data_IF_112146569446
#
_entry.id   IF_112146569446
#
_cell.length_a   1.000
_cell.length_b   1.000
_cell.length_c   1.000
_cell.angle_alpha   90.00
_cell.angle_beta   90.00
_cell.angle_gamma   90.00
#
_symmetry.space_group_name_H-M   'P 1'
#
loop_
_entity.id
_entity.type
_entity.pdbx_description
1 polymer ?
#
# COMPACT_ATOMS: atom_id res chain seq x y z
N UNK A 1 -38.98 -2.73 -8.75
CA UNK A 1 -37.68 -2.66 -9.30
C UNK A 1 -36.81 -3.76 -9.19
N UNK A 2 -36.27 -4.46 -10.27
CA UNK A 2 -35.04 -5.35 -10.16
C UNK A 2 -33.72 -4.00 -10.47
N UNK A 3 -33.01 -3.75 -9.67
CA UNK A 3 -31.63 -3.20 -9.36
C UNK A 3 -30.41 -4.55 -10.11
N UNK A 4 -30.48 -4.94 -10.79
CA UNK A 4 -29.40 -6.23 -11.43
C UNK A 4 -28.67 -6.00 -12.32
N UNK A 5 -26.97 -6.39 -12.70
CA UNK A 5 -26.84 -6.06 -13.67
C UNK A 5 -26.62 -4.89 -14.23
N UNK A 6 -26.03 -4.46 -15.04
CA UNK A 6 -26.06 -3.25 -15.46
C UNK A 6 -26.58 -1.69 -15.09
N UNK A 7 -27.99 -2.09 -14.66
CA UNK A 7 -28.88 -0.95 -14.19
C UNK A 7 -28.13 -0.86 -12.67
N UNK A 8 -27.68 -1.64 -11.78
CA UNK A 8 -27.02 -1.52 -10.42
C UNK A 8 -25.80 -0.20 -10.48
N UNK A 9 -24.88 -1.19 -11.55
CA UNK A 9 -23.84 -0.58 -12.01
C UNK A 9 -23.84 0.90 -12.32
N UNK A 10 -24.38 1.19 -13.45
CA UNK A 10 -24.77 2.37 -13.91
C UNK A 10 -25.44 3.49 -12.86
N UNK A 11 -26.37 2.99 -11.94
CA UNK A 11 -27.26 3.77 -10.93
C UNK A 11 -25.92 3.91 -9.95
N UNK A 12 -25.08 3.09 -9.24
CA UNK A 12 -23.96 3.75 -8.50
C UNK A 12 -22.77 4.04 -8.86
N UNK A 13 -22.79 4.34 -10.57
CA UNK A 13 -21.53 5.30 -10.95
C UNK A 13 -22.35 6.63 -11.46
N UNK A 14 -23.38 6.50 -11.53
CA UNK A 14 -24.34 8.46 -11.11
C UNK A 14 -24.74 8.60 -10.08
N UNK A 15 -24.29 8.04 -8.70
CA UNK A 15 -24.36 8.16 -7.40
C UNK A 15 -22.90 8.66 -7.22
N UNK A 16 -21.88 8.20 -7.60
CA UNK A 16 -20.66 8.36 -7.36
C UNK A 16 -20.08 9.65 -8.07
N UNK A 17 -20.96 9.71 -9.48
CA UNK A 17 -19.82 10.78 -9.99
C UNK A 17 -20.66 12.30 -10.17
N UNK A 18 -22.32 12.38 -9.51
CA UNK A 18 -22.76 13.32 -9.10
C UNK A 18 -22.70 14.46 -7.81
N UNK A 19 -22.87 13.01 -6.56
CA UNK A 19 -23.08 14.20 -5.48
C UNK A 19 -21.54 13.57 -4.88
N UNK A 20 -20.89 12.57 -5.57
CA UNK A 20 -19.71 12.79 -5.43
C UNK A 20 -18.72 13.08 -5.71
N UNK A 21 -18.17 13.20 -7.22
CA UNK A 21 -16.91 13.53 -7.77
C UNK A 21 -17.76 15.59 -8.04
N UNK A 22 -18.93 15.13 -8.63
CA UNK A 22 -19.43 16.47 -8.78
C UNK A 22 -19.69 17.89 -8.15
N UNK A 23 -20.49 17.11 -7.09
CA UNK A 23 -21.35 17.87 -6.15
C UNK A 23 -22.16 18.37 -6.65
N UNK A 24 -22.95 17.79 -7.61
CA UNK A 24 -24.41 18.18 -8.19
C UNK A 24 -25.39 17.15 -7.79
N UNK A 25 -26.48 17.85 -7.51
CA UNK A 25 -27.53 16.50 -7.80
C UNK A 25 -28.89 16.97 -9.15
N UNK A 26 -28.56 17.86 -9.62
CA UNK A 26 -29.20 18.50 -11.13
C UNK A 26 -28.66 18.44 -12.13
N UNK A 27 -29.09 17.84 -13.18
CA UNK A 27 -28.99 18.61 -15.10
C UNK A 27 -27.33 18.58 -14.90
N UNK A 28 -26.34 17.57 -15.02
CA UNK A 28 -25.01 17.45 -15.22
C UNK A 28 -25.02 16.87 -16.93
N UNK A 29 -23.97 17.63 -17.70
CA UNK A 29 -23.48 17.10 -18.73
C UNK A 29 -22.61 16.71 -18.82
N UNK A 30 -22.91 15.00 -18.76
CA UNK A 30 -22.53 14.23 -18.32
C UNK A 30 -21.95 12.89 -20.22
N UNK A 31 -21.16 12.47 -20.38
CA UNK A 31 -20.10 11.95 -21.08
C UNK A 31 -20.50 10.03 -21.08
N UNK A 32 -21.29 9.22 -21.19
CA UNK A 32 -21.50 7.97 -20.93
C UNK A 32 -20.10 7.06 -20.75
N UNK A 33 -19.34 7.63 -21.61
CA UNK A 33 -17.81 6.47 -20.92
C UNK A 33 -17.31 7.15 -19.56
N UNK A 34 -17.42 8.32 -19.32
CA UNK A 34 -17.43 8.80 -17.75
C UNK A 34 -17.88 7.60 -16.89
N UNK A 35 -19.43 7.22 -16.89
CA UNK A 35 -19.96 6.42 -16.27
C UNK A 35 -19.63 4.73 -16.30
N UNK A 36 -19.16 4.18 -17.68
CA UNK A 36 -18.07 3.43 -18.20
C UNK A 36 -16.90 2.98 -17.25
N UNK A 37 -15.96 4.39 -17.17
CA UNK A 37 -15.23 4.05 -16.75
C UNK A 37 -14.47 4.04 -14.66
N UNK A 38 -16.23 4.78 -14.25
CA UNK A 38 -16.50 4.17 -12.66
C UNK A 38 -16.58 3.17 -12.67
N UNK A 39 -17.21 2.23 -13.66
CA UNK A 39 -17.74 1.43 -13.49
C UNK A 39 -16.55 0.21 -13.10
N UNK A 40 -15.64 0.42 -14.37
CA UNK A 40 -14.45 -0.55 -13.97
C UNK A 40 -13.70 0.34 -12.98
N UNK A 41 -13.60 1.15 -12.50
CA UNK A 41 -12.82 1.40 -11.49
C UNK A 41 -13.14 0.86 -10.41
N UNK A 42 -14.81 1.30 -9.99
CA UNK A 42 -15.37 -0.12 -8.65
C UNK A 42 -15.29 -1.99 -9.06
N UNK A 43 -14.16 -2.60 -10.04
CA UNK A 43 -14.72 -3.42 -10.05
C UNK A 43 -15.05 -4.33 -10.91
N UNK A 44 -15.71 -3.78 -11.60
CA UNK A 44 -17.16 -3.74 -12.65
C UNK A 44 -16.66 -3.64 -14.21
N UNK A 45 -17.43 -5.20 -14.77
CA UNK A 45 -17.01 -5.16 -16.57
C UNK A 45 -17.74 -3.57 -17.08
N UNK A 46 -16.60 -3.41 -18.27
CA UNK A 46 -16.85 -2.28 -19.07
C UNK A 46 -17.74 -2.39 -20.10
N UNK A 47 -19.22 -1.20 -19.94
CA UNK A 47 -20.25 -1.39 -20.62
C UNK A 47 -20.06 -0.71 -22.10
N UNK A 48 -20.46 -1.09 -22.87
CA UNK A 48 -20.72 0.13 -23.54
C UNK A 48 -21.96 1.43 -23.83
N UNK A 49 -21.43 2.31 -24.52
CA UNK A 49 -22.53 3.13 -24.31
C UNK A 49 -23.60 3.25 -24.49
N UNK A 50 -23.95 2.16 -25.92
CA UNK A 50 -25.33 1.89 -25.99
C UNK A 50 -26.25 0.71 -24.87
N UNK A 51 -25.69 0.02 -24.24
CA UNK A 51 -25.82 -0.84 -22.74
C UNK A 51 -26.15 0.21 -21.67
N UNK A 52 -25.31 1.40 -21.27
CA UNK A 52 -25.21 2.72 -20.54
C UNK A 52 -26.24 3.55 -20.85
N UNK A 53 -26.74 3.77 -22.05
CA UNK A 53 -27.79 4.96 -22.65
C UNK A 53 -29.50 3.61 -22.36
N UNK A 54 -29.49 2.72 -22.84
CA UNK A 54 -30.39 1.27 -22.10
C UNK A 54 -30.98 1.67 -20.95
N UNK A 55 -29.64 1.13 -19.84
CA UNK A 55 -29.88 0.77 -18.18
C UNK A 55 -30.11 2.31 -17.86
N UNK A 56 -29.70 3.89 -18.14
CA UNK A 56 -30.17 5.16 -17.78
C UNK A 56 -31.74 5.67 -18.54
N UNK A 57 -32.26 4.98 -19.44
CA UNK A 57 -33.49 5.01 -19.83
C UNK A 57 -34.53 4.06 -19.18
N UNK A 58 -34.29 3.20 -18.85
CA UNK A 58 -34.67 2.11 -17.61
C UNK A 58 -34.83 2.49 -16.24
N UNK A 59 -33.77 3.17 -15.94
CA UNK A 59 -33.95 4.21 -14.29
C UNK A 59 -34.57 5.25 -14.39
N UNK A 60 -34.40 5.56 -15.69
CA UNK A 60 -35.91 7.15 -15.57
C UNK A 60 -36.95 6.99 -15.42
N UNK A 61 -37.80 5.70 -16.42
CA UNK A 61 -38.53 5.09 -16.43
C UNK A 61 -38.91 4.32 -15.09
N UNK A 62 -38.10 4.25 -13.85
CA UNK A 62 -38.08 3.63 -12.74
C UNK A 62 -38.31 4.85 -11.98
N UNK A 63 -38.39 6.12 -12.33
CA UNK A 63 -38.43 7.64 -11.54
C UNK A 63 -37.21 7.24 -10.94
N UNK A 64 -36.17 7.10 -10.96
CA UNK A 64 -34.52 6.79 -9.98
C UNK A 64 -33.80 8.17 -10.83
N UNK A 65 -33.46 8.30 -11.44
CA UNK A 65 -33.15 9.68 -12.44
C UNK A 65 -33.72 10.19 -13.20
N UNK A 66 -33.43 11.09 -13.46
CA UNK A 66 -34.12 11.83 -14.64
C UNK A 66 -33.02 11.87 -15.95
N UNK A 67 -33.03 11.57 -17.05
CA UNK A 67 -31.97 11.03 -18.10
C UNK A 67 -32.67 12.08 -19.31
N UNK A 68 -31.80 12.57 -19.91
CA UNK A 68 -32.40 13.20 -21.36
C UNK A 68 -30.90 12.80 -22.55
N UNK A 69 -31.29 11.76 -23.19
CA UNK A 69 -30.49 11.21 -24.04
C UNK A 69 -29.38 12.05 -25.08
N UNK A 70 -28.26 11.80 -25.19
CA UNK A 70 -27.08 12.81 -25.87
C UNK A 70 -27.26 13.36 -27.34
N UNK A 71 -27.55 14.14 -27.46
CA UNK A 71 -27.78 14.82 -29.08
C UNK A 71 -26.65 15.57 -29.49
N UNK A 72 -26.81 15.49 -30.92
CA UNK A 72 -25.76 16.33 -31.67
C UNK A 72 -24.17 15.70 -31.63
N UNK A 73 -22.95 16.50 -32.36
CA UNK A 73 -21.61 16.35 -31.99
C UNK A 73 -21.20 17.10 -30.76
N UNK A 74 -21.41 16.29 -29.75
CA UNK A 74 -20.53 16.76 -28.45
C UNK A 74 -20.69 15.67 -27.18
N UNK A 75 -21.84 14.29 -27.90
CA UNK A 75 -21.84 13.11 -27.03
C UNK A 75 -21.92 13.15 -25.46
N UNK A 76 -22.50 14.63 -25.31
CA UNK A 76 -23.36 14.77 -23.52
C UNK A 76 -24.60 14.35 -23.15
N UNK A 77 -24.81 13.57 -22.62
CA UNK A 77 -26.43 13.57 -21.73
C UNK A 77 -26.50 13.70 -20.51
N UNK A 78 -28.10 14.84 -20.48
CA UNK A 78 -28.59 15.00 -18.53
C UNK A 78 -28.66 14.01 -18.29
N UNK A 79 -27.75 14.21 -16.72
CA UNK A 79 -28.48 13.14 -15.92
C UNK A 79 -28.65 13.81 -14.53
N UNK A 80 -30.05 13.86 -13.89
CA UNK A 80 -29.86 13.86 -12.96
C UNK A 80 -30.40 12.90 -11.54
N UNK A 81 -30.57 13.04 -10.36
CA UNK A 81 -31.14 12.22 -9.62
C UNK A 81 -32.96 12.99 -9.55
N UNK A 82 -33.80 12.04 -9.64
CA UNK A 82 -35.10 11.86 -9.57
C UNK A 82 -35.74 13.19 -8.56
N UNK A 83 -36.39 13.86 -8.84
CA UNK A 83 -37.35 15.02 -7.87
C UNK A 83 -37.60 14.72 -6.64
N UNK A 84 -38.27 13.44 -6.65
CA UNK A 84 -39.15 12.04 -5.29
C UNK A 84 -37.74 12.12 -4.51
N UNK A 85 -36.58 12.39 -4.78
CA UNK A 85 -35.46 11.93 -3.83
C UNK A 85 -34.62 12.76 -3.11
N UNK A 86 -35.03 14.61 -4.04
CA UNK A 86 -34.55 15.51 -3.53
C UNK A 86 -35.43 16.78 -3.20
N UNK A 87 -36.84 16.43 -2.31
CA UNK A 87 -37.85 17.20 -2.36
C UNK A 87 -37.29 18.25 -1.16
N UNK A 88 -36.56 17.53 -0.17
CA UNK A 88 -36.05 18.14 1.13
C UNK A 88 -34.66 18.84 1.03
N UNK A 89 -33.94 18.86 -0.16
CA UNK A 89 -32.55 18.83 -0.60
C UNK A 89 -32.83 20.59 -1.49
N UNK A 90 -32.76 21.33 -0.84
CA UNK A 90 -32.30 22.90 -1.43
C UNK A 90 -31.22 22.96 -2.00
N UNK A 91 -31.22 22.96 -3.29
CA UNK A 91 -30.07 23.25 -4.21
C UNK A 91 -29.88 24.40 -4.31
N UNK A 92 -29.09 24.62 -4.10
CA UNK A 92 -28.32 26.13 -3.83
C UNK A 92 -27.66 26.39 -5.43
N UNK A 93 -28.71 27.47 -5.88
CA UNK A 93 -28.39 28.28 -7.19
C UNK A 93 -27.05 28.36 -7.46
N UNK A 94 -26.50 28.38 -8.80
CA UNK A 94 -24.89 28.92 -9.13
C UNK A 94 -25.38 29.84 -10.25
N UNK A 95 -23.98 30.68 -10.19
CA UNK A 95 -23.60 31.45 -11.19
C UNK A 95 -23.37 31.05 -12.86
N UNK A 96 -23.11 31.80 -13.71
CA UNK A 96 -22.50 31.29 -15.14
C UNK A 96 -21.65 30.89 -15.26
N UNK A 97 -20.19 30.70 -14.18
CA UNK A 97 -19.10 30.03 -14.19
C UNK A 97 -19.15 29.09 -13.27
N UNK A 98 -21.03 28.53 -12.67
CA UNK A 98 -20.53 27.16 -12.00
C UNK A 98 -20.44 27.03 -10.13
N UNK A 99 -20.42 28.39 -9.64
CA UNK A 99 -20.22 29.09 -8.30
C UNK A 99 -21.62 29.06 -7.97
N UNK A 100 -21.13 28.28 -6.03
CA UNK A 100 -22.30 28.41 -5.74
C UNK A 100 -23.01 30.04 -5.08
N UNK A 101 -24.22 30.82 -5.51
CA UNK A 101 -24.56 31.60 -4.99
C UNK A 101 -25.56 31.57 -3.40
N UNK A 102 -24.56 32.11 -2.72
CA UNK A 102 -25.17 31.79 -1.55
C UNK A 102 -25.83 32.81 -0.47
N UNK A 103 -27.55 33.10 -0.73
CA UNK A 103 -28.01 34.21 0.60
C UNK A 103 -27.52 33.79 1.82
N UNK A 104 -26.86 34.72 2.46
CA UNK A 104 -26.49 34.48 4.27
C UNK A 104 -25.87 33.81 4.57
N UNK A 105 -24.64 33.35 4.37
CA UNK A 105 -24.17 32.40 5.27
C UNK A 105 -24.39 30.93 5.69
N UNK A 106 -23.92 30.04 4.74
CA UNK A 106 -23.85 28.31 5.39
C UNK A 106 -22.06 28.09 4.93
N UNK A 107 -21.15 27.95 6.00
CA UNK A 107 -20.06 27.99 6.04
C UNK A 107 -20.10 26.16 5.45
N UNK A 108 -20.03 25.94 4.05
CA UNK A 108 -19.22 25.12 3.71
C UNK A 108 -17.79 24.38 3.67
N UNK A 109 -17.23 23.44 4.15
CA UNK A 109 -16.00 22.89 4.55
C UNK A 109 -15.35 23.10 2.93
N UNK A 110 -14.09 24.23 2.64
CA UNK A 110 -13.49 24.68 1.12
C UNK A 110 -13.29 23.16 0.51
N UNK A 111 -13.95 23.26 -0.59
CA UNK A 111 -13.73 22.49 -2.11
C UNK A 111 -12.35 22.71 -2.14
N UNK A 112 -11.24 22.11 -2.16
CA UNK A 112 -10.09 22.32 -2.91
C UNK A 112 -10.06 22.67 -4.81
N UNK A 113 -10.32 23.79 -5.17
CA UNK A 113 -9.94 24.04 -6.21
C UNK A 113 -8.45 24.29 -7.29
N UNK A 114 -7.97 22.97 -7.40
CA UNK A 114 -6.72 23.36 -8.22
C UNK A 114 -6.88 23.74 -9.28
N UNK A 115 -6.92 25.16 -9.66
CA UNK A 115 -6.06 25.90 -10.77
C UNK A 115 -7.09 27.25 -10.68
N UNK A 116 -5.48 28.45 -10.41
CA UNK A 116 -5.90 29.86 -10.67
C UNK A 116 -4.59 30.34 -11.19
N UNK A 117 -4.68 31.47 -12.07
CA UNK A 117 -3.33 32.25 -12.63
C UNK A 117 -2.14 32.55 -11.89
N UNK A 118 -1.02 32.45 -12.01
CA UNK A 118 0.56 32.60 -11.57
C UNK A 118 0.53 34.26 -11.10
N UNK A 119 -0.36 35.45 -11.59
CA UNK A 119 -0.03 36.48 -10.92
C UNK A 119 -0.51 37.12 -9.78
N UNK A 120 -1.07 36.81 -9.01
CA UNK A 120 -1.94 36.93 -7.37
C UNK A 120 -2.31 36.01 -6.45
N UNK A 121 -0.68 34.85 -6.78
CA UNK A 121 -0.85 34.60 -5.22
C UNK A 121 0.14 35.10 -4.42
N UNK A 122 0.03 35.05 -3.47
CA UNK A 122 0.73 35.06 -2.23
C UNK A 122 1.97 34.24 -2.61
N UNK A 123 3.14 34.59 -2.35
CA UNK A 123 4.20 33.08 -3.16
C UNK A 123 3.79 32.14 -1.91
N UNK A 124 3.70 30.93 -2.69
CA UNK A 124 3.75 29.52 -2.72
C UNK A 124 3.73 29.38 -1.04
N UNK A 125 2.84 29.00 -0.09
CA UNK A 125 3.73 29.38 1.54
C UNK A 125 4.39 27.77 1.38
N UNK A 126 5.61 27.80 0.96
CA UNK A 126 6.70 27.16 1.27
C UNK A 126 6.44 27.13 2.64
N UNK A 127 6.70 25.55 3.03
CA UNK A 127 5.99 25.35 4.38
C UNK A 127 7.30 25.94 5.28
N UNK A 128 7.08 26.83 6.60
CA UNK A 128 8.44 27.50 7.23
C UNK A 128 9.18 26.11 7.62
N UNK A 129 9.29 25.25 6.85
CA UNK A 129 10.00 23.85 6.77
C UNK A 129 10.45 23.90 5.81
N UNK A 130 11.09 24.50 5.10
CA UNK A 130 11.99 24.56 3.89
C UNK A 130 13.01 25.54 4.87
N UNK A 131 13.01 25.83 5.93
CA UNK A 131 14.28 25.51 7.21
C UNK A 131 14.12 24.33 7.18
N UNK A 132 14.97 23.32 6.82
CA UNK A 132 15.66 22.05 6.54
C UNK A 132 14.42 20.96 7.74
N UNK A 133 14.02 19.60 6.61
CA UNK A 133 13.61 18.98 7.52
C UNK A 133 14.76 18.51 7.72
N UNK A 134 15.02 18.61 8.96
CA UNK A 134 16.86 18.25 9.71
C UNK A 134 16.42 16.66 9.68
N UNK A 135 16.05 15.58 9.03
CA UNK A 135 15.32 14.54 9.23
C UNK A 135 15.11 13.86 7.92
N UNK A 136 14.71 14.24 7.01
CA UNK A 136 14.39 13.61 5.66
C UNK A 136 15.51 13.12 4.80
N UNK A 137 15.42 11.71 4.58
CA UNK A 137 16.74 11.41 3.82
C UNK A 137 16.75 12.04 2.31
N UNK A 138 18.30 12.63 1.95
CA UNK A 138 18.24 13.12 0.59
C UNK A 138 18.06 12.39 -0.31
N UNK A 139 17.47 13.34 -1.18
CA UNK A 139 16.68 12.45 -2.59
C UNK A 139 17.46 13.07 -3.92
N UNK A 140 18.42 14.09 -3.81
CA UNK A 140 19.08 14.59 -4.81
C UNK A 140 20.05 15.70 -4.32
N UNK A 141 20.90 16.13 -4.58
CA UNK A 141 22.14 17.30 -4.65
C UNK A 141 21.68 18.61 -5.42
N UNK A 142 22.00 19.88 -5.03
CA UNK A 142 21.83 21.05 -5.77
C UNK A 142 22.87 21.23 -7.05
N UNK A 143 21.93 21.50 -8.07
CA UNK A 143 23.06 20.95 -9.23
C UNK A 143 22.78 22.94 -9.89
N UNK A 144 24.62 23.00 -9.98
CA UNK A 144 24.77 24.55 -10.74
C UNK A 144 24.00 24.56 -11.70
N UNK A 145 23.57 25.27 -12.43
CA UNK A 145 23.24 25.82 -14.00
C UNK A 145 24.38 25.61 -15.13
N UNK A 146 25.86 25.88 -14.86
CA UNK A 146 26.93 25.73 -15.27
C UNK A 146 27.08 23.86 -15.54
N UNK A 147 26.89 23.21 -14.66
CA UNK A 147 26.97 22.24 -14.91
C UNK A 147 26.36 21.35 -16.35
N UNK A 148 24.87 22.02 -16.16
CA UNK A 148 24.25 21.17 -17.22
C UNK A 148 24.50 22.11 -18.96
N UNK A 149 25.43 23.15 -18.78
CA UNK A 149 26.07 23.77 -19.93
C UNK A 149 27.48 23.54 -20.18
N UNK A 150 28.08 22.66 -19.35
CA UNK A 150 29.07 21.97 -19.55
C UNK A 150 29.09 20.45 -20.06
N UNK A 151 28.26 19.99 -19.77
CA UNK A 151 27.52 18.57 -20.13
C UNK A 151 26.50 19.00 -21.89
N UNK A 152 26.11 19.78 -22.24
CA UNK A 152 25.86 20.24 -23.48
C UNK A 152 27.03 20.64 -24.48
N UNK A 153 27.77 21.54 -23.94
CA UNK A 153 29.30 21.69 -24.55
C UNK A 153 29.98 20.31 -25.06
N UNK A 154 30.04 19.25 -23.99
CA UNK A 154 31.23 18.00 -24.47
C UNK A 154 29.77 17.14 -25.03
N UNK A 155 28.90 17.76 -25.72
CA UNK A 155 28.20 16.10 -26.13
C UNK A 155 28.56 15.79 -27.65
N UNK A 156 28.83 14.79 -27.77
CA UNK A 156 29.58 14.29 -29.18
C UNK A 156 28.31 14.76 -30.30
N UNK A 157 28.84 15.17 -31.51
CA UNK A 157 28.32 15.42 -32.87
C UNK A 157 26.75 14.59 -33.29
N UNK A 158 26.88 13.28 -32.49
CA UNK A 158 25.14 12.57 -32.91
C UNK A 158 23.86 13.65 -31.92
N UNK A 159 24.29 13.77 -31.26
CA UNK A 159 23.39 15.00 -30.08
C UNK A 159 23.50 16.39 -30.34
N UNK A 160 24.08 16.84 -31.28
CA UNK A 160 24.18 18.30 -31.51
C UNK A 160 22.96 18.81 -32.65
N UNK A 161 22.97 17.87 -33.50
CA UNK A 161 21.72 17.93 -34.57
C UNK A 161 19.95 17.77 -34.66
N UNK A 162 19.96 17.54 -32.78
CA UNK A 162 19.02 17.43 -32.16
C UNK A 162 17.82 18.46 -32.36
N UNK A 163 16.60 18.37 -32.90
CA UNK A 163 15.34 19.12 -32.74
C UNK A 163 15.05 19.31 -31.38
N UNK A 164 15.05 21.18 -31.16
CA UNK A 164 14.60 21.15 -29.99
C UNK A 164 13.80 20.74 -29.03
N UNK A 165 13.12 19.91 -29.12
CA UNK A 165 12.04 19.45 -28.72
C UNK A 165 13.02 18.50 -27.57
N UNK A 166 13.84 17.24 -28.78
CA UNK A 166 14.58 16.23 -28.38
C UNK A 166 15.70 16.88 -27.34
N UNK A 167 16.37 17.73 -27.64
CA UNK A 167 17.45 18.75 -27.28
C UNK A 167 16.99 18.96 -25.03
N UNK A 168 15.51 19.84 -25.43
CA UNK A 168 14.90 19.83 -24.62
C UNK A 168 15.04 19.22 -23.35
N UNK A 169 14.34 17.70 -24.00
CA UNK A 169 14.27 16.45 -23.28
C UNK A 169 15.65 15.64 -22.84
N UNK A 170 16.63 15.56 -23.72
CA UNK A 170 17.65 15.17 -23.13
C UNK A 170 18.17 16.25 -22.06
N UNK A 171 18.47 17.62 -22.07
CA UNK A 171 18.37 18.45 -20.96
C UNK A 171 17.77 18.32 -19.71
N UNK A 172 16.51 18.00 -19.58
CA UNK A 172 15.65 17.33 -18.71
C UNK A 172 15.96 15.68 -18.33
N UNK A 173 16.89 15.33 -18.94
CA UNK A 173 17.31 13.58 -18.59
C UNK A 173 18.90 13.89 -17.84
N UNK A 174 19.70 15.09 -17.86
CA UNK A 174 20.82 15.55 -17.62
C UNK A 174 20.62 15.76 -16.17
N UNK A 175 19.62 16.94 -16.40
CA UNK A 175 19.71 17.39 -15.13
C UNK A 175 18.79 16.47 -14.05
N UNK A 176 18.42 15.50 -14.53
CA UNK A 176 17.97 14.07 -13.50
C UNK A 176 19.14 13.65 -12.80
N UNK A 177 19.82 12.88 -13.65
CA UNK A 177 21.35 12.77 -13.44
C UNK A 177 21.86 13.27 -12.54
N UNK A 178 22.21 14.41 -12.89
CA UNK A 178 22.91 15.66 -11.71
C UNK A 178 22.52 15.26 -10.82
N UNK A 179 21.06 15.68 -10.59
CA UNK A 179 20.53 15.86 -9.26
C UNK A 179 20.46 14.49 -8.43
N UNK A 180 20.47 13.15 -9.07
CA UNK A 180 20.86 12.17 -8.76
C UNK A 180 22.46 12.41 -7.79
N UNK A 181 23.53 13.23 -8.16
CA UNK A 181 25.15 12.96 -7.31
C UNK A 181 25.67 13.08 -9.04
N UNK A 182 25.61 12.70 -10.41
CA UNK A 182 26.64 11.87 -10.97
C UNK A 182 27.35 12.90 -11.60
N UNK A 183 28.20 12.97 -11.85
CA UNK A 183 29.54 13.94 -12.31
C UNK A 183 29.29 14.24 -13.60
N UNK A 184 29.16 15.01 -14.10
CA UNK A 184 29.28 15.64 -15.37
C UNK A 184 30.10 14.86 -16.75
N UNK A 185 30.93 14.65 -16.11
CA UNK A 185 32.38 14.08 -16.68
C UNK A 185 31.71 12.75 -16.78
N UNK A 186 30.97 11.60 -16.50
CA UNK A 186 30.35 10.72 -15.68
C UNK A 186 29.38 10.09 -17.01
N UNK A 187 28.36 11.47 -17.20
CA UNK A 187 27.34 11.52 -18.00
C UNK A 187 27.84 11.65 -19.22
N UNK A 188 29.48 12.62 -19.48
CA UNK A 188 29.63 12.98 -21.06
C UNK A 188 30.11 11.43 -21.43
N UNK A 189 31.24 11.18 -20.44
CA UNK A 189 31.43 9.51 -21.32
C UNK A 189 30.57 8.46 -21.39
N UNK A 190 29.59 8.24 -20.96
CA UNK A 190 28.79 7.55 -21.35
C UNK A 190 27.94 8.14 -22.87
N UNK A 191 27.15 8.89 -22.57
CA UNK A 191 26.62 9.57 -23.95
C UNK A 191 27.83 9.59 -25.43
N UNK A 192 29.03 10.14 -24.98
CA UNK A 192 30.20 9.32 -25.49
C UNK A 192 30.69 8.40 -26.15
N UNK A 193 30.10 7.56 -25.63
CA UNK A 193 30.40 6.11 -26.33
C UNK A 193 29.99 5.46 -27.55
N UNK A 194 30.88 4.77 -28.26
CA UNK A 194 30.40 4.75 -30.05
C UNK A 194 29.08 4.27 -30.29
N UNK A 195 28.49 4.58 -30.99
CA UNK A 195 27.15 4.75 -31.86
C UNK A 195 27.09 2.87 -32.32
N UNK A 196 26.21 2.40 -32.08
CA UNK A 196 26.51 0.80 -32.63
C UNK A 196 25.65 1.24 -34.02
N UNK A 197 25.40 0.29 -35.44
CA UNK A 197 25.21 0.83 -35.94
C UNK A 197 23.27 0.74 -36.45
N UNK A 198 22.97 1.50 -36.80
CA UNK A 198 21.39 1.57 -36.86
C UNK A 198 19.91 2.02 -36.21
N UNK A 199 20.69 2.83 -35.05
CA UNK A 199 20.40 3.40 -34.51
C UNK A 199 19.05 4.83 -34.81
N UNK A 200 17.98 4.33 -34.66
CA UNK A 200 16.79 5.44 -35.78
C UNK A 200 16.58 6.42 -34.43
N UNK A 201 16.99 6.19 -33.19
CA UNK A 201 16.99 7.83 -32.46
C UNK A 201 18.05 7.70 -31.55
N UNK A 202 18.75 9.10 -31.81
CA UNK A 202 19.85 8.99 -30.55
C UNK A 202 19.04 9.42 -29.22
N UNK A 203 18.17 10.16 -28.65
CA UNK A 203 17.68 10.47 -27.35
C UNK A 203 17.07 9.33 -26.89
N UNK A 204 16.59 8.16 -27.57
CA UNK A 204 16.03 6.35 -27.11
C UNK A 204 17.68 6.05 -26.57
N UNK A 205 18.63 5.93 -27.23
CA UNK A 205 20.04 5.72 -27.02
C UNK A 205 20.75 6.34 -25.72
N UNK A 206 20.50 7.74 -25.65
CA UNK A 206 21.03 8.58 -24.70
C UNK A 206 20.06 8.03 -23.47
N UNK A 207 18.87 7.95 -23.42
CA UNK A 207 17.92 7.16 -22.82
C UNK A 207 18.26 5.94 -21.84
N UNK A 208 18.43 5.03 -22.62
CA UNK A 208 18.77 3.99 -22.48
C UNK A 208 20.29 3.96 -21.64
N UNK A 209 21.57 4.47 -22.57
CA UNK A 209 22.54 4.38 -21.86
C UNK A 209 22.86 4.70 -20.39
N UNK A 210 21.89 5.93 -20.51
CA UNK A 210 22.21 6.62 -19.14
C UNK A 210 21.11 5.85 -18.06
N UNK A 211 20.35 5.00 -18.52
CA UNK A 211 19.43 4.00 -17.08
C UNK A 211 20.01 2.89 -17.20
N UNK A 212 20.79 2.38 -18.18
CA UNK A 212 21.59 1.03 -18.12
C UNK A 212 22.99 1.64 -16.94
N UNK A 213 23.59 2.53 -17.25
CA UNK A 213 25.09 2.94 -16.82
C UNK A 213 25.32 3.89 -15.83
N UNK A 214 24.03 4.06 -14.86
CA UNK A 214 23.75 4.92 -13.91
C UNK A 214 22.21 4.77 -13.32
N UNK A 215 22.20 3.90 -12.58
CA UNK A 215 21.75 3.45 -11.61
C UNK A 215 21.99 3.56 -10.18
N UNK A 216 20.73 4.16 -9.58
CA UNK A 216 20.65 4.64 -8.28
C UNK A 216 21.24 5.78 -8.23
N UNK A 217 21.98 6.37 -6.90
CA UNK A 217 22.86 7.13 -6.74
C UNK A 217 23.67 7.66 -6.93
N UNK A 218 24.01 8.41 -7.63
CA UNK A 218 25.80 8.62 -8.10
C UNK A 218 26.50 8.91 -6.86
N UNK A 219 27.74 9.43 -7.17
CA UNK A 219 29.01 9.74 -6.03
C UNK A 219 28.36 11.07 -5.28
N UNK A 220 28.05 12.11 -5.37
CA UNK A 220 28.24 13.09 -4.08
C UNK A 220 26.87 12.92 -3.81
N UNK A 221 25.47 11.95 -4.19
CA UNK A 221 24.39 11.76 -3.29
C UNK A 221 24.78 10.67 -2.19
N UNK A 222 25.42 9.98 -3.04
CA UNK A 222 25.36 8.41 -1.84
C UNK A 222 26.28 8.19 -0.56
N UNK A 223 27.20 9.20 -0.60
CA UNK A 223 27.64 9.59 1.25
C UNK A 223 26.75 10.58 1.79
N UNK A 224 25.62 11.19 1.38
CA UNK A 224 24.84 12.07 2.15
C UNK A 224 23.57 11.11 2.58
N UNK A 225 23.22 9.96 1.73
CA UNK A 225 22.31 9.13 1.78
C UNK A 225 22.18 8.41 2.90
N UNK A 226 23.86 7.57 2.65
CA UNK A 226 24.50 7.11 3.63
C UNK A 226 24.48 7.25 5.22
N UNK A 227 25.23 8.58 5.08
CA UNK A 227 25.10 9.18 6.28
C UNK A 227 23.73 9.90 6.97
N UNK A 228 22.67 9.96 6.17
CA UNK A 228 21.43 9.93 6.93
C UNK A 228 21.23 8.19 7.05
N UNK A 229 21.08 7.28 6.17
CA UNK A 229 20.66 6.06 7.00
C UNK A 229 21.38 5.24 8.11
N UNK A 230 22.66 5.91 8.47
CA UNK A 230 23.41 5.18 9.72
C UNK A 230 22.55 6.10 10.32
N UNK A 231 22.34 7.63 10.51
CA UNK A 231 22.08 8.15 12.03
C UNK A 231 20.45 7.70 12.36
N UNK A 232 19.58 7.60 10.96
CA UNK A 232 18.58 7.01 11.15
C UNK A 232 18.33 5.88 11.80
N UNK A 233 19.47 4.87 11.27
CA UNK A 233 18.97 3.79 11.92
C UNK A 233 19.87 3.71 13.78
N UNK A 234 20.18 4.91 13.94
CA UNK A 234 21.46 4.88 15.63
C UNK A 234 19.41 5.37 16.44
N UNK A 235 19.28 6.61 15.92
CA UNK A 235 17.85 6.78 16.37
C UNK A 235 17.03 6.28 16.33
N UNK A 236 16.76 4.83 15.41
CA UNK A 236 15.78 4.09 15.90
C UNK A 236 16.13 3.25 16.57
N UNK A 237 17.45 2.59 16.24
CA UNK A 237 17.74 1.80 18.16
C UNK A 237 17.36 2.65 19.26
N UNK A 238 17.90 4.18 19.33
CA UNK A 238 17.93 4.12 20.15
C UNK A 238 16.17 4.62 21.14
N UNK A 239 15.36 4.79 19.82
CA UNK A 239 13.88 4.94 20.49
C UNK A 239 13.35 3.28 20.74
N UNK A 240 13.78 2.50 19.91
CA UNK A 240 13.83 0.95 20.70
C UNK A 240 14.31 0.51 22.06
N UNK A 241 15.15 0.89 22.18
CA UNK A 241 15.84 0.69 23.68
C UNK A 241 15.35 1.43 24.59
N UNK A 242 15.12 2.60 24.43
CA UNK A 242 14.19 3.34 25.51
C UNK A 242 12.84 3.08 25.84
N UNK A 243 11.96 2.25 24.62
CA UNK A 243 10.99 1.99 24.94
C UNK A 243 10.97 0.58 25.54
N UNK A 244 11.88 -0.10 25.68
CA UNK A 244 12.39 -1.36 25.67
C UNK A 244 12.90 -0.77 27.71
N UNK A 245 13.34 -0.12 28.09
CA UNK A 245 13.74 0.59 29.36
C UNK A 245 12.30 0.82 29.81
N UNK A 246 11.43 1.69 29.33
CA UNK A 246 10.17 2.30 29.72
C UNK A 246 9.12 0.83 30.17
N UNK A 247 9.35 0.40 29.31
CA UNK A 247 8.52 -0.96 29.27
C UNK A 247 8.71 -2.03 30.81
N UNK A 248 10.26 -1.93 30.90
CA UNK A 248 10.57 -2.82 31.80
C UNK A 248 10.57 -2.31 33.18
N UNK A 249 10.68 -0.73 33.27
CA UNK A 249 10.19 0.20 34.40
C UNK A 249 8.99 0.35 34.66
N UNK A 250 8.16 0.27 33.91
CA UNK A 250 6.54 -0.11 34.10
C UNK A 250 6.30 -1.75 34.93
N UNK A 251 7.18 -2.92 34.13
CA UNK A 251 7.03 -4.04 34.85
C UNK A 251 7.38 -3.92 36.33
N UNK A 252 8.64 -3.22 36.69
CA UNK A 252 9.60 -3.81 37.72
C UNK A 252 8.79 -2.60 38.98
N UNK A 253 7.95 -1.67 38.52
CA UNK A 253 6.64 -0.75 39.40
C UNK A 253 5.90 -1.87 39.87
N UNK A 254 5.55 -2.08 38.87
CA UNK A 254 3.54 -3.37 38.99
C UNK A 254 4.25 -4.47 39.78
N UNK A 255 5.48 -4.86 39.89
CA UNK A 255 5.62 -6.37 40.08
C UNK A 255 6.61 -6.62 41.64
N UNK A 256 6.95 -7.41 42.35
CA UNK A 256 7.85 -7.84 43.22
C UNK A 256 9.13 -8.55 42.65
N UNK A 257 10.14 -8.91 43.18
CA UNK A 257 11.42 -9.19 42.56
C UNK A 257 10.82 -10.80 42.60
N UNK A 258 9.84 -11.40 43.40
CA UNK A 258 9.31 -12.76 43.43
C UNK A 258 8.71 -13.08 42.13
N UNK A 259 7.75 -12.46 42.33
CA UNK A 259 6.91 -12.42 40.97
C UNK A 259 8.10 -12.06 39.48
N UNK A 260 8.98 -11.38 39.37
CA UNK A 260 9.42 -11.25 38.22
C UNK A 260 10.10 -12.60 38.10
N UNK A 261 10.82 -13.02 39.24
CA UNK A 261 11.82 -14.42 39.44
C UNK A 261 10.99 -15.66 38.56
N UNK A 262 9.98 -15.41 39.18
CA UNK A 262 8.85 -16.46 38.90
C UNK A 262 8.63 -16.95 37.34
N UNK A 263 8.00 -15.80 36.81
CA UNK A 263 7.88 -15.27 35.71
C UNK A 263 9.25 -15.64 34.41
N UNK A 264 10.08 -15.16 34.68
CA UNK A 264 11.28 -15.98 34.43
C UNK A 264 11.48 -17.57 34.09
N UNK A 265 11.10 -18.16 35.66
CA UNK A 265 11.21 -19.55 35.71
C UNK A 265 9.94 -20.14 34.00
N UNK A 266 8.91 -19.10 34.34
CA UNK A 266 7.55 -19.73 33.38
C UNK A 266 8.05 -19.43 31.44
N UNK A 267 8.57 -18.26 31.87
CA UNK A 267 9.15 -18.00 30.42
C UNK A 267 10.23 -18.92 30.03
N UNK A 268 11.23 -19.57 30.47
CA UNK A 268 12.22 -20.43 30.50
C UNK A 268 11.94 -21.54 30.20
N UNK A 269 10.50 -22.30 31.28
CA UNK A 269 9.29 -23.21 30.87
C UNK A 269 9.56 -23.93 29.72
N UNK A 270 8.50 -22.73 29.15
CA UNK A 270 7.94 -22.74 27.96
C UNK A 270 8.60 -22.45 26.85
N UNK A 271 9.72 -21.44 26.63
CA UNK A 271 10.38 -21.27 25.35
C UNK A 271 12.01 -21.55 25.14
N UNK A 272 12.35 -22.11 26.62
CA UNK A 272 13.63 -22.70 26.90
C UNK A 272 14.56 -21.82 27.29
N UNK A 273 15.92 -22.02 26.70
CA UNK A 273 16.81 -20.82 27.62
C UNK A 273 16.87 -19.50 27.18
N UNK A 274 16.68 -18.65 28.35
CA UNK A 274 16.94 -17.18 28.23
C UNK A 274 18.11 -16.39 27.53
N UNK A 275 17.81 -15.87 26.70
CA UNK A 275 19.65 -15.09 26.35
C UNK A 275 19.13 -13.61 26.40
N UNK A 276 17.87 -13.12 26.79
CA UNK A 276 17.56 -11.67 27.09
C UNK A 276 17.08 -11.62 28.36
N UNK A 277 17.19 -11.76 29.79
CA UNK A 277 16.16 -11.47 30.98
C UNK A 277 14.99 -10.38 30.85
N UNK A 278 15.41 -8.73 30.43
CA UNK A 278 14.79 -8.14 30.07
C UNK A 278 13.67 -8.21 29.22
N UNK A 279 13.97 -8.52 27.91
CA UNK A 279 12.47 -8.88 26.52
C UNK A 279 11.86 -9.70 26.99
N UNK A 280 12.68 -10.98 27.92
CA UNK A 280 11.65 -12.13 28.24
C UNK A 280 10.73 -11.71 29.19
N UNK A 281 10.91 -11.01 30.35
CA UNK A 281 10.53 -10.54 31.38
C UNK A 281 9.28 -9.27 30.14
N UNK A 282 9.44 -8.78 29.73
CA UNK A 282 8.45 -8.08 28.89
C UNK A 282 7.83 -8.81 28.11
N UNK A 283 8.01 -9.65 27.40
CA UNK A 283 6.79 -10.60 26.79
C UNK A 283 5.90 -11.18 28.02
N UNK A 284 6.32 -11.66 28.65
CA UNK A 284 5.37 -12.90 29.98
C UNK A 284 4.45 -11.33 30.58
N UNK A 285 5.13 -10.24 30.78
CA UNK A 285 4.23 -9.64 30.88
C UNK A 285 2.97 -9.07 29.53
N UNK A 286 3.72 -8.84 28.63
CA UNK A 286 2.37 -8.76 27.13
C UNK A 286 1.62 -10.01 27.00
N UNK A 287 2.01 -11.35 27.50
CA UNK A 287 1.52 -12.56 27.58
C UNK A 287 0.24 -12.63 28.48
N UNK A 288 0.98 -11.87 29.79
CA UNK A 288 0.27 -12.16 30.87
C UNK A 288 -1.09 -11.28 30.55
N UNK A 289 -1.14 -9.95 30.46
CA UNK A 289 -2.23 -8.62 29.85
C UNK A 289 -2.92 -9.17 29.10
N UNK A 290 -2.46 -9.88 27.92
CA UNK A 290 -3.41 -10.39 26.70
C UNK A 290 -3.87 -11.67 27.41
N UNK A 291 -3.93 -12.59 28.38
CA UNK A 291 -4.62 -13.53 28.51
C UNK A 291 -5.63 -13.19 30.29
N UNK A 292 -5.42 -12.35 30.53
CA UNK A 292 -5.82 -12.12 32.13
C UNK A 292 -6.27 -9.91 31.98
N UNK A 293 -7.24 -9.38 31.02
CA UNK A 293 -7.30 -8.47 30.56
C UNK A 293 -8.05 -7.21 31.63
N UNK A 294 -8.53 -8.02 32.67
CA UNK A 294 -9.41 -7.39 33.87
C UNK A 294 -8.24 -7.68 35.01
N UNK A 295 -7.26 -7.75 35.18
CA UNK A 295 -6.24 -7.53 35.91
C UNK A 295 -5.30 -6.92 36.00
N UNK A 296 -4.93 -6.46 37.57
CA UNK A 296 -3.50 -5.77 37.63
C UNK A 296 -2.52 -6.30 36.76
N UNK A 297 -1.37 -5.40 36.05
CA UNK A 297 -0.51 -6.13 35.58
C UNK A 297 0.90 -6.91 36.73
N UNK A 298 0.75 -7.08 37.82
CA UNK A 298 1.33 -7.97 38.87
C UNK A 298 0.90 -9.16 39.12
N UNK A 299 -1.02 -8.94 39.62
CA UNK A 299 -1.91 -9.87 39.67
C UNK A 299 -1.59 -10.91 38.25
N UNK A 300 -2.13 -10.44 36.82
CA UNK A 300 -1.60 -10.88 35.63
C UNK A 300 -0.94 -11.62 35.09
N UNK A 301 0.42 -11.52 35.83
CA UNK A 301 1.82 -11.98 35.51
C UNK A 301 2.19 -12.71 36.81
N UNK A 302 1.55 -13.23 37.41
CA UNK A 302 1.28 -13.88 38.59
C UNK A 302 1.16 -15.11 38.35
N UNK A 303 -0.61 -14.88 38.01
CA UNK A 303 -1.46 -16.24 36.96
C UNK A 303 -1.13 -16.89 36.08
N UNK A 304 -0.61 -16.14 34.93
CA UNK A 304 0.68 -16.52 33.72
C UNK A 304 1.33 -17.16 33.69
N UNK A 305 1.94 -16.86 35.06
CA UNK A 305 3.36 -18.00 35.44
C UNK A 305 3.11 -19.17 36.24
N UNK A 306 2.01 -19.04 36.91
CA UNK A 306 1.67 -20.28 37.84
C UNK A 306 0.62 -21.31 36.71
N UNK A 307 0.05 -20.15 35.90
CA UNK A 307 -0.60 -21.81 34.89
C UNK A 307 0.36 -22.48 33.78
N UNK A 308 1.37 -21.20 33.51
CA UNK A 308 2.33 -22.16 32.89
C UNK A 308 2.96 -23.41 33.08
N UNK A 309 3.65 -22.77 34.86
CA UNK A 309 4.49 -23.86 35.19
C UNK A 309 3.85 -25.14 36.05
N UNK A 310 2.15 -25.32 36.10
CA UNK A 310 0.91 -26.05 36.32
C UNK A 310 1.41 -26.49 34.93
N UNK A 311 1.13 -25.72 33.95
CA UNK A 311 0.85 -26.99 32.69
C UNK A 311 2.33 -27.92 32.37
N UNK A 312 3.56 -27.12 32.85
CA UNK A 312 4.81 -27.98 32.50
C UNK A 312 5.30 -29.52 34.24
N UNK A 313 3.99 -29.31 34.85
CA UNK A 313 4.39 -30.23 36.36
C UNK A 313 3.83 -31.42 35.66
N UNK A 314 4.98 -32.71 35.50
CA UNK A 314 4.45 -34.09 34.89
C UNK A 314 3.66 -34.40 35.82
N UNK A 315 2.40 -34.76 34.96
CA UNK A 315 1.07 -35.43 35.93
C UNK A 315 1.71 -36.61 36.14
N UNK A 316 2.04 -37.21 37.24
CA UNK A 316 2.73 -38.82 37.78
C UNK A 316 1.08 -39.30 37.95
N UNK A 317 0.37 -39.95 37.05
CA UNK A 317 -0.78 -41.04 36.93
C UNK A 317 -1.02 -41.28 35.78
N UNK A 318 -0.77 -42.84 35.42
CA UNK A 318 -1.42 -43.69 34.70
C UNK A 318 -1.37 -43.73 33.15
N UNK A 319 -0.66 -44.30 32.65
CA UNK A 319 -0.90 -44.75 30.99
C UNK A 319 -2.29 -44.72 30.64
N UNK A 320 -2.21 -43.43 29.87
CA UNK A 320 -3.48 -43.43 29.12
C UNK A 320 -3.01 -43.50 27.36
N UNK A 321 -3.44 -43.96 26.36
CA UNK A 321 -2.55 -44.44 25.12
C UNK A 321 -3.01 -42.72 24.88
N UNK A 322 -1.74 -42.83 23.81
CA UNK A 322 -1.13 -41.63 23.15
C UNK A 322 -1.91 -41.30 22.27
N UNK A 323 -2.81 -40.23 22.89
CA UNK A 323 -3.21 -38.71 22.53
C UNK A 323 -2.66 -37.73 21.62
N UNK A 324 -2.49 -37.69 20.26
CA UNK A 324 -1.36 -37.67 19.64
C UNK A 324 -1.52 -36.12 19.71
N UNK A 325 -0.28 -35.57 20.09
CA UNK A 325 0.16 -34.00 20.26
C UNK A 325 -0.35 -33.32 18.60
N UNK A 326 -1.28 -32.97 18.72
CA UNK A 326 -1.83 -31.79 17.66
C UNK A 326 -0.73 -31.49 16.70
N UNK A 327 0.02 -32.06 15.87
CA UNK A 327 0.95 -31.77 15.21
C UNK A 327 0.67 -29.72 14.59
N UNK A 328 1.73 -29.30 15.08
CA UNK A 328 1.56 -27.71 14.34
C UNK A 328 1.39 -27.81 12.53
N UNK A 329 0.28 -27.44 12.06
CA UNK A 329 -0.25 -28.18 10.27
C UNK A 329 1.07 -27.49 9.52
N UNK A 330 1.73 -26.40 10.25
CA UNK A 330 2.65 -25.47 9.66
C UNK A 330 3.49 -26.02 9.47
N UNK A 331 3.79 -26.89 10.42
CA UNK A 331 5.31 -27.70 10.12
C UNK A 331 5.58 -28.55 9.50
N UNK A 332 4.55 -29.33 10.11
CA UNK A 332 4.53 -30.44 9.09
C UNK A 332 4.13 -30.53 7.76
N UNK A 333 3.04 -29.69 7.37
CA UNK A 333 3.08 -29.14 5.86
C UNK A 333 4.90 -28.65 5.43
N UNK A 334 5.76 -28.03 6.30
CA UNK A 334 6.91 -27.41 5.30
C UNK A 334 7.65 -28.12 5.35
N UNK A 335 7.92 -29.57 6.45
CA UNK A 335 8.81 -30.51 6.20
C UNK A 335 8.21 -31.52 5.21
N UNK A 336 7.03 -31.57 4.80
CA UNK A 336 6.47 -32.88 3.89
C UNK A 336 6.76 -31.95 2.06
N UNK A 337 6.41 -30.84 2.21
CA UNK A 337 7.15 -30.28 1.29
C UNK A 337 7.91 -30.01 0.53
N UNK A 338 9.29 -30.44 1.82
CA UNK A 338 10.77 -30.67 1.45
C UNK A 338 11.20 -31.55 0.76
N UNK A 339 10.52 -32.82 1.85
CA UNK A 339 11.08 -34.10 1.99
C UNK A 339 10.15 -35.05 0.88
N UNK A 340 9.12 -34.38 0.27
CA UNK A 340 8.36 -35.26 -0.31
C UNK A 340 7.55 -36.41 0.24
N UNK A 341 7.76 -36.74 1.53
CA UNK A 341 7.28 -37.50 2.21
C UNK A 341 5.33 -37.23 2.23
N UNK A 342 5.08 -38.15 2.35
CA UNK A 342 3.50 -37.96 2.47
C UNK A 342 2.79 -37.60 3.93
N UNK A 343 1.80 -36.20 3.84
CA UNK A 343 1.12 -35.46 5.00
C UNK A 343 1.01 -36.56 5.98
N UNK A 344 0.10 -37.55 5.77
CA UNK A 344 -0.65 -37.97 6.44
C UNK A 344 -0.11 -39.54 7.37
N UNK A 345 0.98 -39.85 6.45
CA UNK A 345 1.55 -40.74 7.80
C UNK A 345 2.96 -40.59 7.71
N UNK A 346 3.84 -39.66 7.12
CA UNK A 346 5.09 -39.45 6.91
C UNK A 346 6.40 -40.93 6.22
N UNK A 347 5.56 -41.55 6.14
CA UNK A 347 6.02 -42.91 6.18
C UNK A 347 6.89 -43.19 4.89
N UNK A 348 6.18 -42.94 3.47
CA UNK A 348 6.39 -42.94 2.35
C UNK A 348 6.28 -41.90 1.24
N UNK A 349 7.06 -41.47 0.58
CA UNK A 349 6.64 -40.74 -0.40
C UNK A 349 5.86 -40.55 -1.14
N UNK A 350 5.18 -39.77 -1.60
CA UNK A 350 3.47 -39.97 -2.74
C UNK A 350 3.58 -38.46 -3.38
N UNK A 351 2.51 -38.69 -4.64
CA UNK A 351 2.36 -37.89 -5.49
C UNK A 351 2.17 -36.91 -4.71
N UNK A 352 2.05 -35.79 -5.36
CA UNK A 352 1.33 -34.36 -5.32
C UNK A 352 0.33 -34.19 -5.54
N UNK A 353 -1.15 -34.43 -4.47
CA UNK A 353 -2.48 -34.32 -4.62
C UNK A 353 -2.83 -32.65 -5.13
N UNK A 354 -3.12 -32.50 -6.41
CA UNK A 354 -3.50 -31.06 -6.38
C UNK A 354 -5.14 -30.87 -6.77
N UNK A 355 -5.83 -32.26 -6.16
CA UNK A 355 -7.18 -31.81 -6.15
C UNK A 355 -7.84 -31.66 -4.64
N UNK A 356 -6.26 -31.63 -3.91
CA UNK A 356 -6.75 -30.87 -2.52
C UNK A 356 -6.99 -29.38 -2.35
N UNK A 357 -7.11 -28.60 -1.06
CA UNK A 357 -7.57 -27.28 -1.33
C UNK A 357 -5.76 -26.77 -1.31
N UNK A 358 -5.54 -27.22 -0.75
CA UNK A 358 -3.79 -27.04 -0.67
C UNK A 358 -2.67 -28.32 -1.40
N UNK A 359 -2.31 -28.44 -2.71
CA UNK A 359 -1.37 -29.67 -3.22
C UNK A 359 0.00 -29.94 -2.25
N UNK A 360 -0.55 -31.49 -1.59
CA UNK A 360 0.31 -31.56 -0.63
C UNK A 360 0.31 -33.22 -1.16
N UNK A 361 2.13 -33.67 -1.05
CA UNK A 361 2.24 -35.32 -1.15
C UNK A 361 1.03 -36.18 -0.36
N UNK A 362 0.64 -36.71 -0.80
CA UNK A 362 -0.20 -38.07 0.25
C UNK A 362 -0.14 -39.38 -0.68
N UNK A 363 0.76 -40.08 0.00
CA UNK A 363 0.21 -41.66 -0.58
C UNK A 363 -0.92 -42.38 -0.93
N UNK A 364 -0.79 -43.33 -2.10
CA UNK A 364 -2.49 -43.97 -2.29
C UNK A 364 -2.76 -44.27 -1.00
N UNK A 365 -1.89 -44.64 -0.16
CA UNK A 365 -2.97 -45.64 1.10
C UNK A 365 -3.75 -44.23 1.98
N UNK A 366 -2.83 -43.49 2.00
CA UNK A 366 -3.74 -42.77 3.26
C UNK A 366 -4.65 -41.91 2.13
N UNK A 367 -4.57 -41.80 0.76
CA UNK A 367 -5.59 -41.16 0.09
C UNK A 367 -6.63 -42.46 0.36
N UNK A 368 -6.78 -43.39 0.25
CA UNK A 368 -7.87 -44.37 0.27
C UNK A 368 -8.42 -44.41 1.19
N UNK A 369 -7.48 -44.56 2.63
CA UNK A 369 -8.38 -44.46 3.89
C UNK A 369 -9.04 -42.96 3.95
N UNK A 370 -8.63 -41.86 3.87
CA UNK A 370 -9.82 -41.13 4.12
C UNK A 370 -10.06 -40.70 3.20
N UNK A 371 -10.26 -41.27 1.48
CA UNK A 371 -11.24 -40.95 0.94
C UNK A 371 -12.86 -41.90 1.65
N UNK A 372 -12.42 -42.90 2.21
CA UNK A 372 -13.55 -43.93 2.99
C UNK A 372 -14.34 -43.45 3.93
N UNK A 373 -13.15 -42.59 4.54
CA UNK A 373 -13.95 -41.57 6.24
C UNK A 373 -15.40 -40.67 5.53
N UNK A 374 -15.22 -40.59 4.21
CA UNK A 374 -16.94 -39.57 3.86
C UNK A 374 -17.61 -39.96 3.42
N UNK A 375 -17.55 -41.33 3.68
CA UNK A 375 -18.77 -42.24 2.91
C UNK A 375 -19.46 -42.91 3.98
N UNK A 376 -19.17 -42.55 5.65
CA UNK A 376 -19.99 -43.08 6.57
C UNK A 376 -20.22 -42.12 7.38
#
# INVERSE_FOLDING_TARGET
MRLRGARKAVLAAVLILLPGRHSRITDDAVRLYQLADLIVEAGGRRYCDKTIGRALASLADDELIAYTPAQGRGNRALVAIHSRFVHDVEVLQRDATGRVIVPESVTFSDRHSSYRPKANYPPTPHSAVEQAVSGSRPTGVEIHPDEVREVFAALPEAYQDLSTRTRWRLGGLIRRQLARGWLPEQIVAILAAPLPGGVKSPLHLAMWRLAKNQPGSGPRLRPLQQAWDTAAAAAERARTDQAVEQSLAEVTEATTADQRARALRAEAARFGTITNPKTALISAARAAVRRFPNCSLGTALARWADTVLDEQQPTVTTEHPSSPIAPDLGVELAISAVTGHCVSCQCAPGPLRTDLPIPVPVCDSCWTANADQDAA
#
